data_IF_414006759170
#
_entry.id   IF_414006759170
#
_cell.length_a   1.000
_cell.length_b   1.000
_cell.length_c   1.000
_cell.angle_alpha   90.00
_cell.angle_beta   90.00
_cell.angle_gamma   90.00
#
_symmetry.space_group_name_H-M   'P 1'
#
loop_
_entity.id
_entity.type
_entity.pdbx_description
1 polymer ?
#
# COMPACT_ATOMS: atom_id res chain seq x y z
N UNK A 1 -34.03 11.96 1.05
CA UNK A 1 -32.47 11.57 1.85
C UNK A 1 -32.54 9.73 1.96
N UNK A 2 -31.47 9.54 1.40
CA UNK A 2 -30.05 9.78 1.10
C UNK A 2 -30.00 8.44 0.26
N UNK A 3 -28.94 8.66 -0.64
CA UNK A 3 -28.56 7.28 -1.00
C UNK A 3 -27.15 7.19 -0.56
N UNK A 4 -26.08 6.08 -0.96
CA UNK A 4 -24.95 5.24 -1.07
C UNK A 4 -24.44 5.01 0.59
N UNK A 5 -23.89 4.01 0.61
CA UNK A 5 -22.63 3.43 0.22
C UNK A 5 -23.15 2.00 -0.17
N UNK A 6 -22.88 1.47 -1.29
CA UNK A 6 -22.60 -0.19 -1.42
C UNK A 6 -21.05 -0.08 -2.19
N UNK A 7 -20.65 -0.68 -0.84
CA UNK A 7 -18.94 -0.50 -1.53
C UNK A 7 -17.71 -0.72 -0.09
N UNK A 8 -17.23 -1.64 -0.30
CA UNK A 8 -16.06 -2.40 0.26
C UNK A 8 -16.06 -2.97 1.74
N UNK A 9 -17.15 -4.03 1.84
CA UNK A 9 -16.95 -5.31 2.53
C UNK A 9 -15.42 -6.19 2.57
N UNK A 10 -15.30 -5.88 1.27
CA UNK A 10 -14.01 -6.99 0.86
C UNK A 10 -12.85 -6.24 1.84
N UNK A 11 -12.42 -4.92 1.65
CA UNK A 11 -11.61 -4.59 1.96
C UNK A 11 -11.20 -4.40 3.11
N UNK A 12 -12.26 -4.25 4.13
CA UNK A 12 -12.60 -4.69 5.56
C UNK A 12 -12.39 -6.21 6.27
N UNK A 13 -12.79 -7.23 5.25
CA UNK A 13 -12.47 -8.67 5.62
C UNK A 13 -11.40 -8.81 5.77
N UNK A 14 -10.25 -8.70 4.57
CA UNK A 14 -8.47 -8.61 4.17
C UNK A 14 -7.85 -8.02 5.62
N UNK A 15 -8.26 -6.57 5.70
CA UNK A 15 -7.67 -5.93 7.31
C UNK A 15 -8.12 -7.14 8.53
N UNK A 16 -9.14 -7.00 8.89
CA UNK A 16 -9.34 -8.16 9.72
C UNK A 16 -9.14 -9.16 10.10
N UNK A 17 -8.44 -10.07 9.13
CA UNK A 17 -7.74 -11.41 9.18
C UNK A 17 -5.83 -11.22 9.17
N UNK A 18 -5.55 -9.63 9.41
CA UNK A 18 -4.34 -9.08 9.36
C UNK A 18 -4.39 -8.34 10.87
N UNK A 19 -5.24 -8.08 11.72
CA UNK A 19 -5.14 -7.41 13.27
C UNK A 19 -5.64 -8.86 14.41
N UNK A 20 -5.08 -10.35 14.47
CA UNK A 20 -5.42 -11.06 15.15
C UNK A 20 -4.56 -11.10 16.41
N UNK A 21 -3.68 -10.53 17.04
CA UNK A 21 -3.00 -10.20 18.04
C UNK A 21 -3.08 -8.98 18.99
N UNK A 22 -3.93 -8.42 20.17
CA UNK A 22 -4.55 -7.52 20.52
C UNK A 22 -3.07 -6.63 20.65
N UNK A 23 -2.17 -6.33 21.47
CA UNK A 23 -1.03 -5.91 21.58
C UNK A 23 -0.17 -5.62 19.85
N UNK A 24 -0.03 -6.55 19.12
CA UNK A 24 0.68 -6.14 17.99
C UNK A 24 -0.20 -5.16 16.78
N UNK A 25 -1.90 -5.84 16.96
CA UNK A 25 -2.26 -4.90 16.54
C UNK A 25 -2.98 -3.46 16.89
N UNK A 26 -2.53 -3.11 17.74
CA UNK A 26 -3.13 -1.79 18.21
C UNK A 26 -1.29 -0.64 17.45
N UNK A 27 0.26 -1.19 17.33
CA UNK A 27 0.75 -0.95 16.96
C UNK A 27 0.59 -0.68 14.84
N UNK A 28 -0.11 -1.81 14.84
CA UNK A 28 -0.05 -1.67 13.46
C UNK A 28 -1.00 -1.26 12.92
N UNK A 29 -1.72 -1.12 13.73
CA UNK A 29 -3.51 0.41 13.09
C UNK A 29 -2.53 1.60 13.27
N UNK A 30 -1.42 1.86 14.32
CA UNK A 30 -1.38 3.15 14.55
C UNK A 30 -0.22 3.22 13.01
N UNK A 31 0.72 2.45 12.77
CA UNK A 31 1.79 2.32 11.75
C UNK A 31 0.76 2.29 10.33
N UNK A 32 -0.39 2.09 10.07
CA UNK A 32 -1.63 1.86 9.23
C UNK A 32 -2.21 3.29 9.33
N UNK A 33 -2.39 3.67 10.15
CA UNK A 33 -2.47 5.14 10.26
C UNK A 33 -2.03 6.42 9.65
N UNK A 34 -0.62 6.20 10.29
CA UNK A 34 0.56 7.21 9.55
C UNK A 34 0.73 6.79 8.52
N UNK A 35 0.98 5.36 7.60
CA UNK A 35 1.08 5.09 6.30
C UNK A 35 -0.05 5.74 4.93
N UNK A 36 -1.11 5.70 5.74
CA UNK A 36 -2.33 5.53 4.97
C UNK A 36 -2.30 7.10 3.71
N UNK A 37 -1.96 8.38 4.84
CA UNK A 37 -1.78 9.68 4.58
C UNK A 37 -0.41 9.69 3.27
N UNK A 38 0.44 8.91 3.52
CA UNK A 38 1.72 8.83 2.59
C UNK A 38 1.64 8.28 1.63
N UNK A 39 0.99 7.03 1.56
CA UNK A 39 0.19 6.41 0.50
C UNK A 39 -0.59 7.13 -0.57
N UNK A 40 -1.38 7.88 0.09
CA UNK A 40 -2.51 8.38 -0.27
C UNK A 40 -1.54 10.10 -1.60
N UNK A 41 -0.06 10.54 -0.87
CA UNK A 41 0.34 11.23 -1.58
C UNK A 41 1.10 10.74 -2.63
N UNK A 42 1.45 9.45 -2.83
CA UNK A 42 2.11 8.94 -3.67
C UNK A 42 1.16 9.47 -5.25
N UNK A 43 2.06 9.10 -6.44
CA UNK A 43 1.74 9.02 -7.49
C UNK A 43 0.84 8.33 -7.75
N UNK A 44 -0.23 8.46 -9.17
CA UNK A 44 -1.02 7.42 -9.04
C UNK A 44 -0.16 5.93 -9.70
N UNK A 45 0.73 6.29 -10.44
CA UNK A 45 1.35 4.98 -10.61
C UNK A 45 2.37 4.16 -9.77
N UNK A 46 2.98 5.04 -9.04
CA UNK A 46 3.77 4.90 -7.75
C UNK A 46 2.50 3.88 -6.68
N UNK A 47 1.49 4.23 -6.18
CA UNK A 47 0.39 3.74 -5.77
C UNK A 47 -0.25 2.58 -6.64
N UNK A 48 -0.15 2.31 -7.56
CA UNK A 48 -0.72 1.21 -8.82
C UNK A 48 0.75 -0.06 -8.25
N UNK A 49 1.86 0.48 -8.56
CA UNK A 49 3.10 -0.29 -8.46
C UNK A 49 3.05 -1.28 -7.08
N UNK A 50 2.57 -0.22 -5.80
CA UNK A 50 2.77 -0.81 -4.56
C UNK A 50 1.53 -1.39 -4.34
N UNK A 51 0.28 -1.29 -4.88
CA UNK A 51 -1.01 -2.12 -4.74
C UNK A 51 -0.83 -3.31 -5.65
N UNK A 52 0.07 -3.49 -6.83
CA UNK A 52 0.03 -4.46 -7.42
C UNK A 52 1.12 -5.66 -6.52
N UNK A 53 2.19 -5.52 -6.22
CA UNK A 53 3.68 -5.51 -5.29
C UNK A 53 2.84 -6.15 -3.99
N UNK A 54 2.06 -5.58 -3.46
CA UNK A 54 1.85 -5.86 -1.66
C UNK A 54 0.59 -6.44 -1.91
N UNK A 55 -0.74 -6.27 -2.35
CA UNK A 55 -1.65 -6.51 -2.36
C UNK A 55 -2.32 -7.88 -3.70
N UNK A 56 -1.86 -7.46 -4.85
CA UNK A 56 -1.63 -8.26 -5.74
C UNK A 56 -0.70 -9.57 -5.74
N UNK A 57 0.54 -9.20 -4.84
CA UNK A 57 1.83 -9.79 -4.73
C UNK A 57 2.43 -10.16 -6.00
N UNK A 58 1.98 -9.41 -7.09
CA UNK A 58 3.12 -10.08 -8.09
C UNK A 58 4.21 -9.13 -7.94
N UNK A 59 5.31 -10.14 -8.82
CA UNK A 59 6.45 -10.46 -9.07
C UNK A 59 7.16 -8.99 -9.37
N UNK A 60 7.98 -7.86 -9.68
CA UNK A 60 8.71 -6.35 -9.84
C UNK A 60 8.82 -7.51 -11.89
N UNK A 61 8.81 -8.32 -11.80
CA UNK A 61 8.79 -9.00 -13.39
C UNK A 61 7.49 -9.27 -14.17
N UNK A 62 6.22 -9.44 -13.19
CA UNK A 62 5.15 -9.90 -13.86
C UNK A 62 4.72 -7.85 -13.92
N UNK A 63 5.03 -7.07 -12.92
CA UNK A 63 4.49 -5.72 -12.73
C UNK A 63 4.91 -5.14 -14.10
N UNK A 64 6.36 -5.69 -14.55
CA UNK A 64 7.44 -4.83 -15.49
C UNK A 64 6.52 -5.18 -16.85
N UNK A 65 5.78 -6.48 -16.58
CA UNK A 65 5.31 -7.28 -18.49
C UNK A 65 3.77 -6.73 -18.38
N UNK A 66 2.96 -6.13 -16.98
CA UNK A 66 1.91 -5.84 -17.08
C UNK A 66 2.25 -3.42 -17.68
N UNK A 67 3.04 -3.09 -17.31
CA UNK A 67 3.51 -2.14 -17.18
C UNK A 67 4.07 -1.26 -18.53
N UNK A 68 4.82 -2.39 -19.19
CA UNK A 68 5.53 -2.38 -20.55
C UNK A 68 6.97 -1.92 -20.31
N UNK A 69 7.18 -2.27 -19.00
CA UNK A 69 8.52 -1.62 -18.36
C UNK A 69 9.68 -2.92 -18.13
N UNK A 70 10.84 -2.87 -17.90
CA UNK A 70 11.82 -3.80 -17.33
C UNK A 70 11.58 -3.87 -15.83
N UNK A 71 12.04 -4.93 -15.39
CA UNK A 71 11.42 -5.51 -14.30
C UNK A 71 12.91 -4.30 -13.32
N UNK A 72 13.71 -4.01 -13.91
CA UNK A 72 14.80 -3.58 -13.12
C UNK A 72 14.05 -2.19 -13.07
N UNK A 73 13.52 -1.38 -13.92
CA UNK A 73 13.04 -0.43 -13.58
C UNK A 73 11.71 -0.37 -12.69
N UNK A 74 11.11 -1.23 -12.62
CA UNK A 74 9.71 -1.74 -10.97
C UNK A 74 10.67 -1.27 -10.05
N UNK A 75 11.57 -2.33 -10.04
CA UNK A 75 12.42 -2.79 -8.65
C UNK A 75 13.13 -1.09 -7.90
N UNK A 76 13.59 -0.17 -9.23
CA UNK A 76 14.03 0.86 -9.09
C UNK A 76 12.69 2.26 -8.47
N UNK A 77 11.60 1.92 -9.00
CA UNK A 77 10.53 2.31 -8.66
C UNK A 77 9.94 2.26 -7.44
N UNK A 78 9.70 1.16 -6.85
CA UNK A 78 9.54 0.35 -5.58
C UNK A 78 10.50 0.89 -4.46
N UNK A 79 11.97 0.51 -4.52
CA UNK A 79 12.81 1.53 -3.84
C UNK A 79 12.47 2.78 -3.44
N UNK A 80 12.79 3.33 -4.73
CA UNK A 80 12.06 4.69 -4.32
C UNK A 80 10.63 5.28 -3.59
N UNK A 81 9.78 4.58 -3.97
CA UNK A 81 8.62 4.56 -3.25
C UNK A 81 8.69 4.03 -1.50
N UNK A 82 9.55 2.65 -1.62
CA UNK A 82 9.73 2.86 -0.07
C UNK A 82 10.56 3.43 0.48
N UNK A 83 11.51 4.10 -0.42
CA UNK A 83 12.31 5.24 0.76
C UNK A 83 11.42 6.20 0.78
N UNK A 84 10.69 6.94 0.06
CA UNK A 84 9.54 7.82 0.37
C UNK A 84 8.64 7.93 1.79
N UNK A 85 7.80 6.30 1.83
CA UNK A 85 7.39 5.98 2.86
C UNK A 85 7.84 5.93 4.28
N UNK A 86 8.94 5.65 4.27
CA UNK A 86 10.14 5.36 5.18
C UNK A 86 10.32 6.67 5.68
N UNK A 87 10.87 7.43 4.85
CA UNK A 87 11.34 8.83 5.43
C UNK A 87 10.29 9.73 6.19
N UNK A 88 8.95 9.55 5.12
CA UNK A 88 7.33 9.80 6.15
C UNK A 88 7.22 9.65 7.19
N UNK A 89 7.36 8.68 7.55
CA UNK A 89 7.04 7.57 8.94
C UNK A 89 7.76 8.17 9.82
N UNK A 90 9.46 8.77 9.41
CA UNK A 90 10.50 8.88 10.50
C UNK A 90 10.21 10.46 11.01
N UNK A 91 9.61 11.09 10.03
CA UNK A 91 9.42 12.70 10.35
C UNK A 91 7.95 13.05 10.54
N UNK A 92 6.68 12.39 10.77
CA UNK A 92 5.83 12.15 11.66
C UNK A 92 5.75 11.85 13.15
N UNK A 93 6.67 10.59 13.29
CA UNK A 93 7.35 10.44 14.55
C UNK A 93 7.44 11.77 15.49
#
# INVERSE_FOLDING_TARGET
LDATLNGSEDGEAVLRDFIGAEDTALELVEDFHALAPLIAGLEERDRRIIHMRFVEELTQAEIGERLGVSQMHVSRLLSRCLGRLREGMLTTG
#
